data_IF_901768391656
#
_entry.id   IF_901768391656
#
_cell.length_a   1.000
_cell.length_b   1.000
_cell.length_c   1.000
_cell.angle_alpha   90.00
_cell.angle_beta   90.00
_cell.angle_gamma   90.00
#
_symmetry.space_group_name_H-M   'P 1'
#
loop_
_entity.id
_entity.type
_entity.pdbx_description
1 polymer ?
#
# COMPACT_ATOMS: atom_id res chain seq x y z
N UNK A 1 55.45 -13.28 16.28
CA UNK A 1 56.11 -13.79 14.75
C UNK A 1 55.63 -15.31 15.09
N UNK A 2 54.20 -15.68 13.87
CA UNK A 2 54.17 -17.21 13.52
C UNK A 2 53.66 -17.32 12.23
N UNK A 3 53.76 -17.40 11.21
CA UNK A 3 52.98 -17.53 10.06
C UNK A 3 52.56 -19.19 9.72
N UNK A 4 52.04 -19.29 9.22
CA UNK A 4 51.63 -20.46 8.03
C UNK A 4 49.71 -20.56 7.99
N UNK A 5 49.32 -20.05 7.03
CA UNK A 5 49.40 -19.85 5.46
C UNK A 5 49.18 -21.86 5.51
N UNK A 6 47.96 -22.30 4.55
CA UNK A 6 47.50 -22.63 3.27
C UNK A 6 46.27 -23.43 3.74
N UNK A 7 45.06 -22.51 2.35
CA UNK A 7 45.07 -23.00 1.24
C UNK A 7 43.36 -23.76 1.38
N UNK A 8 42.80 -23.16 0.53
CA UNK A 8 41.00 -23.93 -0.20
C UNK A 8 40.85 -25.20 -0.82
N UNK A 9 39.91 -25.88 -0.85
CA UNK A 9 39.68 -26.08 -2.10
C UNK A 9 38.36 -25.60 -2.38
N UNK A 10 38.20 -25.32 -3.30
CA UNK A 10 36.76 -24.44 -4.75
C UNK A 10 35.90 -26.00 -4.42
N UNK A 11 35.00 -26.40 -4.50
CA UNK A 11 33.74 -27.33 -5.12
C UNK A 11 32.12 -26.94 -4.33
N UNK A 12 31.53 -25.90 -4.82
CA UNK A 12 30.80 -26.32 -6.12
C UNK A 12 29.06 -26.66 -6.27
N UNK A 13 28.70 -26.28 -6.07
CA UNK A 13 26.97 -26.70 -6.15
C UNK A 13 26.44 -25.49 -6.44
N UNK A 14 25.65 -25.17 -7.47
CA UNK A 14 25.00 -24.48 -8.68
C UNK A 14 23.81 -25.06 -8.11
N UNK A 15 22.52 -24.43 -8.04
CA UNK A 15 20.87 -24.19 -7.86
C UNK A 15 20.65 -23.54 -8.38
N UNK A 16 19.71 -23.58 -9.63
CA UNK A 16 19.28 -22.87 -10.85
C UNK A 16 17.71 -23.12 -10.51
N UNK A 17 17.05 -22.18 -9.71
CA UNK A 17 15.29 -22.16 -9.70
C UNK A 17 15.02 -20.45 -9.70
N UNK A 18 14.92 -19.85 -11.20
CA UNK A 18 13.69 -20.04 -12.13
C UNK A 18 12.46 -19.42 -11.53
N UNK A 19 12.50 -18.39 -11.83
CA UNK A 19 11.64 -17.46 -12.68
C UNK A 19 9.39 -17.50 -11.91
N UNK A 20 9.64 -15.93 -11.57
CA UNK A 20 8.14 -15.48 -11.56
C UNK A 20 8.13 -14.02 -11.55
N UNK A 21 8.92 -13.12 -12.41
CA UNK A 21 8.40 -11.83 -12.68
C UNK A 21 7.12 -12.00 -13.25
N UNK A 22 6.52 -11.61 -12.89
CA UNK A 22 5.00 -11.02 -13.43
C UNK A 22 5.16 -9.36 -14.07
N UNK A 23 5.66 -8.78 -14.39
CA UNK A 23 5.65 -7.80 -15.75
C UNK A 23 4.08 -7.59 -16.34
N UNK A 24 2.95 -6.99 -15.63
CA UNK A 24 1.88 -6.37 -16.81
C UNK A 24 2.38 -5.32 -16.92
N UNK A 25 2.19 -5.22 -18.54
CA UNK A 25 2.45 -3.94 -19.45
C UNK A 25 1.33 -3.78 -20.25
N UNK A 26 0.38 -2.60 -20.31
CA UNK A 26 -0.35 -2.52 -21.79
C UNK A 26 -0.35 -2.23 -22.26
N UNK A 27 -0.83 -3.09 -23.34
CA UNK A 27 -0.85 -2.15 -25.14
C UNK A 27 -2.50 -2.44 -25.19
N UNK A 28 -3.02 -1.12 -25.46
CA UNK A 28 -4.09 -0.97 -26.16
C UNK A 28 -3.99 -1.28 -28.04
N UNK A 29 -4.94 -1.90 -28.36
CA UNK A 29 -5.27 -1.27 -29.74
C UNK A 29 -4.34 -2.36 -30.83
N UNK A 30 -4.58 -2.73 -31.98
CA UNK A 30 -5.94 -2.99 -33.20
C UNK A 30 -6.22 -4.68 -33.78
N UNK A 31 -7.13 -4.27 -34.48
CA UNK A 31 -8.18 -5.43 -35.01
C UNK A 31 -7.65 -5.13 -36.47
N UNK A 32 -7.55 -6.09 -37.45
CA UNK A 32 -8.44 -6.25 -37.95
C UNK A 32 -8.58 -7.88 -38.49
N UNK A 33 -10.10 -8.44 -38.57
CA UNK A 33 -10.30 -10.16 -38.89
C UNK A 33 -9.94 -10.27 -40.72
N UNK A 34 -9.58 -11.91 -40.68
CA UNK A 34 -10.48 -12.68 -41.76
C UNK A 34 -11.14 -13.77 -41.65
N UNK A 35 -12.07 -14.03 -41.81
CA UNK A 35 -12.21 -15.17 -42.00
C UNK A 35 -12.77 -16.48 -40.89
N UNK A 36 -13.75 -16.59 -40.66
CA UNK A 36 -14.56 -18.07 -41.13
C UNK A 36 -15.85 -18.72 -40.08
N UNK A 37 -16.69 -18.16 -41.48
CA UNK A 37 -18.32 -18.79 -41.41
C UNK A 37 -19.10 -19.28 -40.12
N UNK A 38 -20.00 -18.29 -40.51
CA UNK A 38 -21.51 -19.24 -39.68
C UNK A 38 -21.60 -20.47 -39.64
N UNK A 39 -22.87 -20.78 -38.94
CA UNK A 39 -24.27 -21.13 -39.08
C UNK A 39 -25.17 -20.58 -38.01
N UNK A 40 -26.28 -19.56 -38.40
CA UNK A 40 -27.29 -19.44 -37.80
C UNK A 40 -28.28 -20.68 -37.79
N UNK A 41 -28.94 -20.75 -36.89
CA UNK A 41 -30.33 -21.51 -36.72
C UNK A 41 -31.00 -21.19 -35.19
N UNK A 42 -32.40 -21.16 -34.64
CA UNK A 42 -32.79 -19.64 -34.49
C UNK A 42 -33.87 -19.57 -33.31
N UNK A 43 -33.97 -18.43 -33.20
CA UNK A 43 -34.60 -17.93 -31.74
C UNK A 43 -36.46 -19.66 -31.58
N UNK A 44 -36.85 -19.40 -30.38
CA UNK A 44 -37.82 -18.70 -29.76
C UNK A 44 -38.23 -19.63 -28.82
N UNK A 45 -38.17 -18.93 -27.17
CA UNK A 45 -39.59 -19.34 -26.32
C UNK A 45 -39.00 -21.06 -25.38
N UNK A 46 -38.87 -20.70 -23.95
CA UNK A 46 -39.43 -21.29 -22.85
C UNK A 46 -39.39 -20.80 -21.88
N UNK A 47 -39.89 -19.28 -21.04
CA UNK A 47 -39.94 -19.76 -19.49
C UNK A 47 -39.92 -20.54 -18.63
N UNK A 48 -39.09 -21.12 -18.05
CA UNK A 48 -39.42 -21.71 -16.61
C UNK A 48 -38.98 -21.10 -15.23
N UNK A 49 -39.86 -20.77 -14.57
CA UNK A 49 -39.53 -20.41 -13.43
C UNK A 49 -38.65 -21.32 -12.71
N UNK A 50 -37.60 -20.66 -12.19
CA UNK A 50 -36.56 -21.39 -10.90
C UNK A 50 -37.13 -21.08 -9.51
N UNK A 51 -37.54 -21.99 -8.61
CA UNK A 51 -37.97 -20.98 -7.22
C UNK A 51 -36.88 -20.90 -6.41
N UNK A 52 -37.00 -19.22 -5.90
CA UNK A 52 -36.47 -18.61 -5.07
C UNK A 52 -35.36 -19.59 -3.96
N UNK A 53 -34.87 -19.95 -3.96
CA UNK A 53 -33.82 -20.35 -2.59
C UNK A 53 -33.16 -18.77 -1.83
N UNK A 54 -34.17 -18.21 -1.22
CA UNK A 54 -33.55 -16.77 -0.56
C UNK A 54 -32.40 -17.72 0.43
N UNK A 55 -31.22 -17.65 0.56
CA UNK A 55 -30.29 -17.57 1.67
C UNK A 55 -30.54 -15.77 1.82
N UNK A 56 -29.91 -15.74 3.68
CA UNK A 56 -30.39 -14.41 3.74
C UNK A 56 -29.11 -13.56 2.87
N UNK A 57 -29.71 -12.75 2.77
CA UNK A 57 -28.83 -11.24 2.23
C UNK A 57 -27.91 -11.00 3.27
N UNK A 58 -26.58 -11.57 3.30
CA UNK A 58 -25.45 -10.60 4.16
C UNK A 58 -25.99 -8.99 3.57
N UNK A 59 -26.61 -8.42 3.68
CA UNK A 59 -26.75 -6.84 4.08
C UNK A 59 -25.13 -6.17 3.77
N UNK A 60 -24.45 -6.36 3.09
CA UNK A 60 -23.38 -5.22 2.87
C UNK A 60 -24.09 -3.91 3.03
N UNK A 61 -24.10 -3.24 4.21
CA UNK A 61 -24.70 -1.57 3.55
C UNK A 61 -23.95 -0.98 2.26
N UNK A 62 -23.93 -1.22 1.37
CA UNK A 62 -23.32 -0.91 -0.19
C UNK A 62 -24.28 0.42 -0.96
N UNK A 63 -25.24 0.80 0.04
CA UNK A 63 -26.15 1.82 -0.93
C UNK A 63 -26.23 2.86 0.18
N UNK A 64 -25.26 3.51 0.55
CA UNK A 64 -25.49 4.74 0.81
C UNK A 64 -25.10 5.51 -0.40
N UNK A 65 -25.71 6.34 -0.85
CA UNK A 65 -25.64 7.45 -2.30
C UNK A 65 -25.20 8.42 -1.59
N UNK A 66 -23.81 9.07 -2.13
CA UNK A 66 -22.77 9.81 -1.73
C UNK A 66 -23.56 11.14 -1.51
N UNK A 67 -23.29 11.63 -0.30
CA UNK A 67 -23.68 13.10 -0.42
C UNK A 67 -23.36 14.02 -1.35
N UNK A 68 -24.23 15.21 -1.96
CA UNK A 68 -23.87 15.74 -2.53
C UNK A 68 -22.27 16.76 -2.37
N UNK A 69 -22.01 16.95 -1.34
CA UNK A 69 -20.83 17.49 -0.87
C UNK A 69 -19.57 16.71 -0.85
N UNK A 70 -20.05 15.07 -1.00
CA UNK A 70 -19.09 14.12 -0.95
C UNK A 70 -18.69 14.31 -2.39
N UNK A 71 -19.90 14.15 -3.36
CA UNK A 71 -19.87 13.53 -4.76
C UNK A 71 -18.48 15.36 -5.20
N UNK A 72 -19.01 16.41 -4.54
CA UNK A 72 -18.01 17.46 -5.33
C UNK A 72 -17.05 17.22 -4.93
N UNK A 73 -16.65 16.71 -4.01
CA UNK A 73 -14.98 16.29 -3.05
C UNK A 73 -14.27 15.47 -4.04
N UNK A 74 -15.17 14.31 -4.24
CA UNK A 74 -14.55 13.08 -5.16
C UNK A 74 -14.07 13.59 -6.61
N UNK A 75 -15.49 14.37 -6.92
CA UNK A 75 -14.72 15.35 -8.83
C UNK A 75 -13.68 16.28 -8.36
N UNK A 76 -13.57 16.97 -7.29
CA UNK A 76 -12.11 17.91 -7.01
C UNK A 76 -11.19 16.81 -6.87
N UNK A 77 -10.77 15.57 -6.01
CA UNK A 77 -10.03 15.23 -6.46
C UNK A 77 -9.40 14.27 -7.57
N UNK A 78 -10.40 13.63 -8.45
CA UNK A 78 -10.49 13.28 -9.94
C UNK A 78 -9.77 14.39 -10.80
N UNK A 79 -10.30 15.70 -10.41
CA UNK A 79 -9.54 16.82 -11.26
C UNK A 79 -8.13 16.81 -11.08
N UNK A 80 -7.76 16.81 -9.56
CA UNK A 80 -6.59 17.02 -9.12
C UNK A 80 -5.39 16.37 -9.89
N UNK A 81 -6.05 14.77 -10.09
CA UNK A 81 -5.27 13.75 -10.23
C UNK A 81 -5.27 13.45 -11.72
N UNK A 82 -6.61 13.89 -12.56
CA UNK A 82 -6.37 13.94 -14.48
C UNK A 82 -5.92 15.01 -15.05
N UNK A 83 -6.07 15.85 -14.18
CA UNK A 83 -5.33 17.51 -14.45
C UNK A 83 -3.82 17.88 -15.21
N UNK A 84 -3.33 17.43 -16.55
CA UNK A 84 -2.55 17.69 -16.82
C UNK A 84 -1.38 18.40 -16.32
N UNK A 85 -1.94 19.94 -16.11
CA UNK A 85 -1.48 20.86 -16.01
C UNK A 85 -0.80 21.45 -14.28
N UNK A 86 -1.48 20.51 -13.59
CA UNK A 86 -1.28 19.93 -12.10
C UNK A 86 -0.32 18.84 -12.22
N UNK A 87 1.36 20.05 -11.39
CA UNK A 87 2.71 18.77 -10.87
C UNK A 87 1.69 17.42 -10.00
N UNK A 88 2.39 16.40 -9.75
CA UNK A 88 2.07 15.12 -9.07
C UNK A 88 2.15 15.92 -7.50
N UNK A 89 3.37 16.44 -7.10
CA UNK A 89 3.94 16.86 -5.67
C UNK A 89 2.70 18.28 -5.40
N UNK A 90 2.31 18.91 -6.61
CA UNK A 90 1.07 19.96 -5.88
C UNK A 90 -0.45 18.95 -5.63
N UNK A 91 -0.73 18.29 -6.52
CA UNK A 91 -1.37 17.10 -6.37
C UNK A 91 -1.49 16.08 -5.19
N UNK A 92 -0.70 15.74 -4.80
CA UNK A 92 -0.22 14.75 -3.50
C UNK A 92 -0.61 15.77 -2.46
N UNK A 93 -0.16 17.14 -2.54
CA UNK A 93 -0.03 17.94 -1.30
C UNK A 93 -1.60 18.75 -0.88
N UNK A 94 -2.59 18.97 -2.28
CA UNK A 94 -3.82 18.59 -1.99
C UNK A 94 -4.87 17.77 -1.42
N UNK A 95 -4.39 16.83 -1.75
CA UNK A 95 -4.95 15.29 -1.74
C UNK A 95 -4.32 14.98 -0.18
N UNK A 96 -3.43 15.55 0.30
CA UNK A 96 -3.05 15.05 2.11
C UNK A 96 -3.75 16.01 3.27
N UNK A 97 -3.37 17.30 1.87
CA UNK A 97 -4.65 17.94 3.23
C UNK A 97 -6.31 17.73 3.68
N UNK A 98 -6.63 17.06 2.80
CA UNK A 98 -8.29 16.09 2.30
C UNK A 98 -8.14 15.24 3.20
N UNK A 99 -7.12 14.10 2.93
CA UNK A 99 -7.08 12.92 3.72
C UNK A 99 -6.97 13.19 5.07
N UNK A 100 -6.40 14.49 5.64
CA UNK A 100 -6.01 14.57 7.00
C UNK A 100 -7.38 15.69 7.73
N UNK A 101 -8.14 16.29 6.82
CA UNK A 101 -9.54 17.24 7.03
C UNK A 101 -10.11 16.25 8.15
N UNK A 102 -10.25 16.67 9.18
CA UNK A 102 -11.33 15.23 9.75
C UNK A 102 -13.08 16.06 9.74
N UNK A 103 -12.99 16.99 9.07
CA UNK A 103 -14.59 17.81 8.84
C UNK A 103 -15.15 17.27 7.60
N UNK A 104 -14.32 16.30 6.88
CA UNK A 104 -14.38 15.48 5.71
C UNK A 104 -15.34 14.20 6.08
N UNK A 105 -15.63 13.74 5.21
CA UNK A 105 -16.04 12.15 5.84
C UNK A 105 -15.24 11.26 5.56
N UNK A 106 -15.06 9.76 5.90
CA UNK A 106 -14.30 8.87 5.97
C UNK A 106 -14.22 8.69 4.16
N UNK A 107 -15.06 8.55 3.71
CA UNK A 107 -15.26 8.01 2.14
C UNK A 107 -13.83 9.15 1.31
N UNK A 108 -14.58 10.25 1.53
CA UNK A 108 -13.50 11.13 1.25
C UNK A 108 -12.01 11.11 1.33
N UNK A 109 -11.70 11.26 2.68
CA UNK A 109 -10.01 11.32 3.20
C UNK A 109 -10.09 9.89 3.03
N UNK A 110 -10.62 8.53 2.45
CA UNK A 110 -9.76 7.14 2.65
C UNK A 110 -9.38 7.43 0.89
N UNK A 111 -10.28 7.63 -0.05
CA UNK A 111 -10.07 7.74 -1.39
C UNK A 111 -8.94 9.05 -1.56
N UNK A 112 -8.59 10.33 -1.43
CA UNK A 112 -7.92 11.01 -0.92
C UNK A 112 -6.20 10.76 -0.58
N UNK A 113 -6.33 9.91 0.62
CA UNK A 113 -4.96 9.07 1.30
C UNK A 113 -4.49 8.05 -0.07
N UNK A 114 -5.72 7.34 -0.55
CA UNK A 114 -5.16 6.04 -1.68
C UNK A 114 -3.96 7.17 -2.69
N UNK A 115 -4.76 7.76 -3.71
CA UNK A 115 -4.16 9.37 -4.13
C UNK A 115 -2.98 9.77 -3.90
N UNK A 116 -3.14 10.53 -2.79
CA UNK A 116 -1.81 10.74 -2.01
C UNK A 116 -0.76 10.24 -2.05
N UNK A 117 -0.66 8.99 -1.75
CA UNK A 117 0.45 7.91 -1.28
C UNK A 117 0.59 7.48 -2.62
N UNK A 118 -0.04 7.25 -3.83
CA UNK A 118 0.21 6.82 -4.84
C UNK A 118 0.97 8.03 -5.84
N UNK A 119 1.28 9.20 -5.51
CA UNK A 119 1.82 10.55 -5.91
C UNK A 119 2.72 10.97 -5.13
N UNK A 120 2.71 10.69 -3.98
CA UNK A 120 4.11 10.83 -3.11
C UNK A 120 5.72 9.79 -3.00
N UNK A 121 6.48 10.49 -3.56
CA UNK A 121 7.56 9.47 -3.95
C UNK A 121 8.28 9.70 -2.84
N UNK A 122 9.22 8.91 -2.61
CA UNK A 122 10.17 8.21 -1.89
C UNK A 122 11.04 9.59 -0.87
N UNK A 123 11.41 10.87 -1.23
CA UNK A 123 11.82 11.64 -1.09
C UNK A 123 10.56 12.85 -0.28
N UNK A 124 9.83 12.67 -1.08
CA UNK A 124 8.45 13.39 -0.33
C UNK A 124 7.51 12.57 0.67
N UNK A 125 7.37 11.32 0.63
CA UNK A 125 7.30 10.63 2.19
C UNK A 125 8.33 10.75 3.29
N UNK A 126 9.70 10.91 2.94
CA UNK A 126 10.73 10.97 3.85
C UNK A 126 10.28 12.51 4.46
N UNK A 127 9.99 13.71 4.05
CA UNK A 127 10.19 14.76 4.21
C UNK A 127 8.65 15.50 4.64
N UNK A 128 7.97 14.82 4.26
CA UNK A 128 6.16 15.65 4.52
C UNK A 128 5.26 14.45 5.19
N UNK A 129 5.22 12.82 4.77
CA UNK A 129 4.31 11.68 5.39
C UNK A 129 4.85 11.17 6.53
N UNK A 130 5.96 11.17 6.78
CA UNK A 130 7.15 10.65 8.03
C UNK A 130 6.94 11.62 9.15
N UNK A 131 7.14 13.20 9.03
CA UNK A 131 6.64 13.95 10.27
C UNK A 131 5.27 14.16 10.06
N UNK A 132 4.57 14.06 9.51
CA UNK A 132 2.68 13.74 9.23
C UNK A 132 2.37 12.94 10.17
N UNK A 133 3.05 11.88 10.74
CA UNK A 133 2.90 10.25 11.04
C UNK A 133 2.96 10.60 12.95
N UNK A 134 4.03 11.69 13.14
CA UNK A 134 4.27 12.05 14.21
C UNK A 134 3.40 13.27 14.87
N UNK A 135 2.38 13.42 13.95
CA UNK A 135 1.33 14.68 14.80
C UNK A 135 0.20 13.59 14.89
N UNK A 136 0.07 13.62 15.87
CA UNK A 136 -1.15 12.61 17.00
C UNK A 136 -2.47 13.38 16.79
N UNK A 137 -2.57 14.85 16.61
CA UNK A 137 -3.82 15.46 15.95
C UNK A 137 -4.36 14.72 14.79
N UNK A 138 -4.02 14.40 13.91
CA UNK A 138 -4.22 14.03 12.56
C UNK A 138 -4.11 12.69 12.54
N UNK A 139 -4.26 11.46 13.15
CA UNK A 139 -3.71 10.10 13.04
C UNK A 139 -5.19 9.66 13.57
N UNK A 140 -5.26 8.49 12.55
CA UNK A 140 -6.55 7.76 12.38
C UNK A 140 -6.30 6.57 12.61
N UNK A 141 -6.78 5.23 12.67
CA UNK A 141 -6.72 3.76 12.73
C UNK A 141 -6.08 3.74 10.63
N UNK A 142 -7.17 4.01 10.20
CA UNK A 142 -7.93 4.43 8.51
C UNK A 142 -6.40 4.72 7.73
N UNK A 143 -5.59 5.75 8.19
CA UNK A 143 -4.72 6.26 7.88
C UNK A 143 -3.17 5.18 8.29
N UNK A 144 -2.89 5.11 9.64
CA UNK A 144 -1.85 4.08 9.83
C UNK A 144 -1.79 2.96 8.94
N UNK A 145 -3.15 2.57 8.62
CA UNK A 145 -3.00 1.03 7.74
C UNK A 145 -2.54 1.26 6.67
N UNK A 146 -3.29 2.12 5.76
CA UNK A 146 -2.65 3.00 4.48
C UNK A 146 -1.32 2.61 4.52
N UNK A 147 -0.70 4.11 5.65
CA UNK A 147 1.04 4.32 5.39
C UNK A 147 1.64 2.98 5.66
N UNK A 148 1.31 2.00 6.35
CA UNK A 148 1.93 0.52 6.42
C UNK A 148 1.62 -0.35 5.15
N UNK A 149 0.65 -0.44 4.50
CA UNK A 149 0.44 -0.87 3.90
C UNK A 149 1.67 -0.07 2.53
N UNK A 150 1.82 1.08 2.30
CA UNK A 150 2.37 1.87 1.09
C UNK A 150 3.98 1.22 1.83
N UNK A 151 4.27 1.29 2.84
CA UNK A 151 5.54 1.25 3.12
C UNK A 151 6.19 -0.20 3.04
N UNK A 152 5.31 -0.84 2.88
CA UNK A 152 5.56 -2.77 2.14
C UNK A 152 6.29 -2.74 0.74
N UNK A 153 5.90 -1.50 0.42
CA UNK A 153 6.23 -1.14 -1.39
C UNK A 153 7.70 0.10 -1.61
N UNK A 154 7.94 0.39 -0.23
CA UNK A 154 9.16 1.37 -0.24
C UNK A 154 10.09 1.07 0.41
N UNK A 155 11.52 1.55 -0.31
CA UNK A 155 12.92 1.14 0.33
C UNK A 155 13.45 1.20 1.48
N UNK A 156 14.51 -0.11 2.05
CA UNK A 156 14.19 -0.47 3.05
C UNK A 156 14.65 0.92 4.19
N UNK A 157 15.52 1.63 3.65
CA UNK A 157 15.59 2.78 4.51
C UNK A 157 14.50 3.54 5.34
N UNK A 158 13.29 3.88 3.92
CA UNK A 158 12.29 4.27 4.59
C UNK A 158 11.33 3.37 5.25
N UNK A 159 11.62 2.29 4.82
CA UNK A 159 10.74 1.11 5.77
C UNK A 159 10.73 1.31 6.93
N UNK A 160 12.27 1.10 7.46
CA UNK A 160 12.42 0.92 8.50
C UNK A 160 12.14 2.43 9.86
N UNK A 161 12.63 3.45 8.76
CA UNK A 161 11.95 5.56 9.61
C UNK A 161 10.27 4.94 9.55
N UNK A 162 10.05 4.86 8.54
CA UNK A 162 8.51 4.78 8.63
C UNK A 162 7.36 4.06 9.68
N UNK A 163 8.04 3.05 9.63
CA UNK A 163 7.77 1.56 10.55
C UNK A 163 7.94 2.02 12.06
N UNK A 164 8.46 2.81 12.45
CA UNK A 164 9.28 3.36 13.54
C UNK A 164 8.53 4.66 14.31
N UNK A 165 7.92 5.16 13.00
CA UNK A 165 7.47 6.54 13.28
C UNK A 165 6.12 6.31 13.71
N UNK A 166 5.40 5.09 12.83
CA UNK A 166 4.16 4.38 12.52
C UNK A 166 4.17 3.93 14.09
N UNK A 167 4.93 2.81 14.62
CA UNK A 167 5.32 2.63 15.59
C UNK A 167 4.94 3.16 17.35
N UNK A 168 5.65 4.66 17.22
CA UNK A 168 5.06 5.13 18.29
C UNK A 168 3.96 6.20 18.44
N UNK A 169 3.10 5.79 17.43
CA UNK A 169 1.59 6.56 17.39
C UNK A 169 0.37 5.71 17.16
N UNK A 170 1.17 4.16 16.95
CA UNK A 170 0.18 3.18 16.48
C UNK A 170 -0.37 2.58 17.96
N UNK A 171 -1.53 2.35 18.14
CA UNK A 171 -2.26 1.23 19.19
C UNK A 171 -3.12 0.00 18.72
N UNK A 172 -3.20 -0.57 19.46
CA UNK A 172 -4.43 -1.58 19.43
C UNK A 172 -3.56 -2.40 18.13
N UNK A 173 -4.73 -3.09 17.32
CA UNK A 173 -4.08 -3.93 16.18
C UNK A 173 -3.15 -3.55 15.38
N UNK A 174 -3.01 -2.16 15.20
CA UNK A 174 -2.46 -2.08 14.54
C UNK A 174 -0.92 -1.64 14.83
N UNK A 175 -1.15 -1.02 16.27
CA UNK A 175 0.16 -1.15 16.73
C UNK A 175 1.05 -3.17 16.56
N UNK A 176 0.49 -4.39 16.60
CA UNK A 176 0.78 -5.16 16.61
C UNK A 176 1.49 -5.69 15.07
N UNK A 177 0.66 -4.99 13.81
CA UNK A 177 0.95 -5.31 12.86
C UNK A 177 2.25 -4.40 12.58
N UNK A 178 1.98 -3.14 12.97
CA UNK A 178 3.65 -1.91 12.82
C UNK A 178 4.72 -2.84 13.73
N UNK A 179 4.63 -3.90 14.92
CA UNK A 179 5.65 -3.97 15.45
C UNK A 179 6.29 -5.25 14.51
N UNK A 180 5.18 -6.14 14.04
CA UNK A 180 5.88 -7.15 13.19
C UNK A 180 6.66 -7.08 12.06
N UNK A 181 6.49 -5.73 11.42
CA UNK A 181 7.34 -5.14 10.33
C UNK A 181 8.49 -4.74 10.93
N UNK A 182 8.02 -4.08 12.49
CA UNK A 182 9.57 -3.43 12.39
C UNK A 182 10.37 -4.66 13.22
N UNK A 183 10.02 -5.15 13.75
CA UNK A 183 11.01 -6.85 13.89
C UNK A 183 11.57 -7.37 12.94
N UNK A 184 10.64 -7.23 11.72
CA UNK A 184 11.28 -7.58 10.34
C UNK A 184 12.27 -7.28 9.87
N UNK A 185 12.15 -5.87 9.98
CA UNK A 185 12.92 -4.75 8.98
C UNK A 185 14.32 -5.00 9.95
N UNK A 186 14.34 -5.45 11.61
CA UNK A 186 15.67 -5.34 11.98
C UNK A 186 16.68 -6.67 11.95
N UNK A 187 15.32 -7.85 11.36
CA UNK A 187 16.32 -8.97 10.90
C UNK A 187 16.71 -10.31 12.15
N UNK A 188 16.02 -9.58 13.34
CA UNK A 188 15.73 -10.36 14.80
C UNK A 188 14.69 -11.07 15.04
N UNK A 189 13.93 -12.33 15.11
CA UNK A 189 12.81 -12.43 15.29
C UNK A 189 13.08 -12.62 17.02
N UNK A 190 13.79 -12.65 17.36
CA UNK A 190 14.11 -12.68 19.16
C UNK A 190 13.61 -11.36 19.54
N UNK A 191 13.80 -9.98 18.66
CA UNK A 191 13.01 -9.13 19.52
C UNK A 191 11.85 -8.78 19.27
N UNK A 192 10.72 -9.96 19.06
CA UNK A 192 9.34 -10.09 19.75
C UNK A 192 9.12 -10.47 21.05
N UNK A 193 9.57 -10.53 21.61
CA UNK A 193 9.70 -10.73 23.37
C UNK A 193 10.05 -9.24 24.04
N UNK A 194 10.97 -8.16 23.19
CA UNK A 194 11.48 -6.90 23.74
C UNK A 194 10.49 -6.37 24.30
N UNK A 195 10.79 -5.40 24.99
CA UNK A 195 10.07 -3.93 25.56
C UNK A 195 9.97 -3.41 24.30
N UNK A 196 8.83 -2.66 24.14
CA UNK A 196 8.98 -1.24 23.29
C UNK A 196 10.14 -0.19 22.80
N UNK A 197 10.42 -0.04 24.62
CA UNK A 197 11.37 0.81 25.02
C UNK A 197 13.26 -0.03 24.50
N UNK A 198 12.92 -0.89 24.32
CA UNK A 198 14.16 -1.30 24.26
C UNK A 198 14.54 -1.85 22.58
N UNK A 199 12.68 -2.35 21.90
CA UNK A 199 12.41 -2.32 20.31
C UNK A 199 12.98 -1.10 20.16
N UNK A 200 12.35 0.32 20.11
CA UNK A 200 12.85 1.53 19.58
C UNK A 200 14.70 1.84 19.42
N UNK A 201 14.67 1.19 21.66
CA UNK A 201 16.14 1.33 20.92
C UNK A 201 16.99 0.98 19.98
N UNK A 202 16.79 -0.19 19.90
CA UNK A 202 17.43 -1.38 18.35
C UNK A 202 17.10 -0.27 16.95
N UNK A 203 16.01 -0.05 16.97
CA UNK A 203 15.33 0.40 15.84
C UNK A 203 16.39 1.95 15.60
N UNK A 204 16.78 2.71 16.34
CA UNK A 204 17.30 3.90 16.55
C UNK A 204 18.97 3.41 16.34
N UNK A 205 19.43 2.58 16.67
CA UNK A 205 20.37 2.21 16.63
C UNK A 205 20.88 1.42 15.23
N UNK A 206 20.30 0.58 14.19
CA UNK A 206 20.26 0.31 13.34
C UNK A 206 19.98 1.81 11.98
N UNK A 207 19.66 2.41 12.48
CA UNK A 207 19.21 3.69 11.58
C UNK A 207 21.02 4.68 11.81
N UNK A 208 21.40 4.30 12.75
CA UNK A 208 22.35 5.49 12.85
C UNK A 208 23.58 4.32 12.23
N UNK A 209 23.29 3.31 12.24
CA UNK A 209 24.66 2.05 11.40
C UNK A 209 24.78 2.63 9.81
N UNK A 210 25.60 2.38 9.55
CA UNK A 210 26.38 2.33 8.12
C UNK A 210 25.23 1.62 7.34
N UNK A 211 24.85 1.58 6.17
CA UNK A 211 23.88 0.79 5.23
C UNK A 211 25.22 -0.61 5.02
N UNK A 212 24.74 -2.02 5.49
CA UNK A 212 25.68 -2.97 5.29
C UNK A 212 25.85 -3.30 3.68
#
# INVERSE_FOLDING_TARGET
MTRRSFVLPLVGVLLLSASGILIWQNMGRATPSPGSKLPEVPEKTRSRNVPSTTLPDQERPLNRSRTAAEKKDIEQINNWISDESITPEVAAGNLWKVATDPARSELVRDEALTHALNLTDDETFKSAVIPLIEKKDLWTDMLGEKILDDLYNRPDSLKLLGTLALYQNSAGELHDHVRELLVFELGDPDLEKLSDTELIRRANERMKAPPE
#
